data_IF_742218084610
#
_entry.id   IF_742218084610
#
_cell.length_a   1.000
_cell.length_b   1.000
_cell.length_c   1.000
_cell.angle_alpha   90.00
_cell.angle_beta   90.00
_cell.angle_gamma   90.00
#
_symmetry.space_group_name_H-M   'P 1'
#
loop_
_entity.id
_entity.type
_entity.pdbx_description
1 polymer ?
#
# COMPACT_ATOMS: atom_id res chain seq x y z
N UNK A 1 -0.97 -31.42 -1.86
CA UNK A 1 -1.43 -31.62 -0.84
C UNK A 1 -2.05 -30.53 -0.57
N UNK A 2 -3.54 -29.68 -0.22
CA UNK A 2 -3.91 -28.12 -0.02
C UNK A 2 -4.22 -28.49 1.71
N UNK A 3 -2.98 -27.44 2.48
CA UNK A 3 -4.25 -27.69 4.09
C UNK A 3 -4.87 -26.60 3.92
N UNK A 4 -6.31 -26.60 4.60
CA UNK A 4 -7.32 -25.62 5.15
C UNK A 4 -6.72 -24.24 5.21
N UNK A 5 -7.15 -23.28 5.36
CA UNK A 5 -6.62 -22.27 5.70
C UNK A 5 -7.12 -21.40 7.68
N UNK A 6 -6.39 -21.43 8.55
CA UNK A 6 -6.81 -21.28 9.68
C UNK A 6 -8.00 -20.36 9.85
N UNK A 7 -8.63 -20.60 10.16
CA UNK A 7 -10.03 -19.88 10.62
C UNK A 7 -9.94 -18.65 11.00
N UNK A 8 -9.00 -18.16 12.03
CA UNK A 8 -8.41 -16.93 12.64
C UNK A 8 -7.09 -15.99 11.71
N UNK A 9 -7.44 -16.42 10.44
CA UNK A 9 -6.70 -16.00 9.34
C UNK A 9 -6.77 -13.80 8.98
N UNK A 10 -6.40 -13.61 8.57
CA UNK A 10 -6.13 -11.95 8.28
C UNK A 10 -5.41 -11.74 6.60
N UNK A 11 -5.98 -11.13 5.74
CA UNK A 11 -5.71 -10.39 4.45
C UNK A 11 -4.78 -9.14 5.07
N UNK A 12 -3.74 -9.52 4.26
CA UNK A 12 -2.39 -7.98 4.45
C UNK A 12 -2.44 -7.64 2.45
N UNK A 13 -2.81 -6.82 2.97
CA UNK A 13 -2.15 -5.95 1.39
C UNK A 13 -1.32 -5.15 1.22
N UNK A 14 -0.32 -5.32 0.60
CA UNK A 14 0.83 -4.48 0.65
C UNK A 14 1.06 -3.84 -0.76
N UNK A 15 1.88 -2.75 -0.62
CA UNK A 15 2.03 -1.49 -1.70
C UNK A 15 0.98 -1.09 -2.42
N UNK A 16 -0.14 -1.31 -2.32
CA UNK A 16 -1.16 -1.19 -3.38
C UNK A 16 -1.93 0.09 -3.25
N UNK A 17 -0.93 1.48 -3.77
CA UNK A 17 -1.06 2.88 -3.46
C UNK A 17 -0.69 3.34 -4.82
N UNK A 18 -1.55 4.42 -5.24
CA UNK A 18 -1.63 4.95 -6.44
C UNK A 18 -0.53 5.07 -7.54
N UNK A 19 0.48 5.02 -6.85
CA UNK A 19 1.91 5.61 -7.48
C UNK A 19 2.64 4.34 -7.28
N UNK A 20 1.99 3.21 -7.30
CA UNK A 20 2.96 1.66 -7.55
C UNK A 20 2.81 1.08 -8.83
N UNK A 21 2.11 1.54 -9.58
CA UNK A 21 1.74 1.20 -10.82
C UNK A 21 2.16 0.98 -12.08
N UNK A 22 3.69 0.73 -11.55
CA UNK A 22 4.97 0.19 -12.78
C UNK A 22 4.44 -1.24 -13.77
N UNK A 23 5.34 -1.15 -14.45
CA UNK A 23 5.52 -2.24 -15.56
C UNK A 23 6.55 -3.73 -14.57
N UNK A 24 5.40 -4.58 -14.10
CA UNK A 24 5.91 -5.56 -13.52
C UNK A 24 5.47 -6.70 -13.76
N UNK A 25 5.76 -7.85 -13.26
CA UNK A 25 5.65 -9.42 -13.70
C UNK A 25 3.88 -9.48 -13.75
N UNK A 26 3.42 -9.07 -12.87
CA UNK A 26 1.94 -9.29 -13.43
C UNK A 26 1.49 -7.69 -13.41
N UNK A 27 0.62 -7.46 -14.63
CA UNK A 27 -0.19 -6.61 -14.80
C UNK A 27 -1.62 -5.84 -12.97
N UNK A 28 -0.67 -4.89 -12.80
CA UNK A 28 -1.35 -4.21 -12.06
C UNK A 28 -2.96 -4.24 -11.95
N UNK A 29 -3.51 -3.98 -12.74
CA UNK A 29 -4.70 -3.84 -12.49
C UNK A 29 -5.22 -5.63 -12.43
N UNK A 30 -4.72 -6.32 -12.66
CA UNK A 30 -4.81 -7.99 -12.36
C UNK A 30 -4.75 -8.03 -10.80
N UNK A 31 -3.64 -7.93 -10.63
CA UNK A 31 -3.37 -7.57 -9.08
C UNK A 31 -4.53 -6.97 -7.88
N UNK A 32 -4.92 -5.96 -8.50
CA UNK A 32 -5.78 -5.06 -7.85
C UNK A 32 -7.26 -5.85 -8.28
N UNK A 33 -7.88 -6.34 -8.97
CA UNK A 33 -8.76 -7.50 -9.24
C UNK A 33 -9.06 -8.43 -8.32
N UNK A 34 -8.10 -8.94 -8.62
CA UNK A 34 -8.17 -10.49 -7.41
C UNK A 34 -7.75 -9.77 -5.72
N UNK A 35 -6.94 -8.63 -5.41
CA UNK A 35 -7.41 -7.90 -4.08
C UNK A 35 -8.47 -7.56 -4.12
N UNK A 36 -9.34 -6.81 -4.66
CA UNK A 36 -11.14 -6.40 -4.38
C UNK A 36 -11.46 -8.12 -4.05
N UNK A 37 -11.55 -9.30 -4.78
CA UNK A 37 -12.18 -10.67 -4.81
C UNK A 37 -11.73 -10.79 -3.24
N UNK A 38 -10.37 -10.56 -2.79
CA UNK A 38 -9.77 -11.52 -1.53
C UNK A 38 -10.66 -10.37 -0.42
N UNK A 39 -10.49 -9.46 -0.45
CA UNK A 39 -11.34 -8.40 0.69
C UNK A 39 -13.19 -8.82 0.73
N UNK A 40 -13.50 -8.75 -0.78
CA UNK A 40 -14.67 -8.95 -1.08
C UNK A 40 -15.64 -10.35 0.06
N UNK A 41 -14.26 -11.60 -0.01
CA UNK A 41 -14.35 -12.91 0.45
C UNK A 41 -14.02 -12.62 2.34
N UNK A 42 -13.32 -11.59 2.75
CA UNK A 42 -12.90 -11.07 4.16
C UNK A 42 -13.89 -10.69 4.98
N UNK A 43 -14.50 -9.72 4.46
CA UNK A 43 -15.47 -8.98 4.98
C UNK A 43 -16.56 -9.61 5.21
N UNK A 44 -17.12 -10.32 4.58
CA UNK A 44 -18.72 -11.23 5.21
C UNK A 44 -18.41 -11.83 6.24
N UNK A 45 -16.68 -12.53 6.02
CA UNK A 45 -16.44 -13.46 7.47
C UNK A 45 -15.67 -13.03 7.96
N UNK A 46 -16.26 -11.52 8.61
CA UNK A 46 -15.44 -10.77 10.16
C UNK A 46 -14.22 -10.85 9.81
N UNK A 47 -13.04 -11.22 9.09
CA UNK A 47 -11.97 -11.70 9.27
C UNK A 47 -10.84 -10.12 8.99
N UNK A 48 -10.07 -9.68 9.77
CA UNK A 48 -9.19 -8.36 9.40
C UNK A 48 -8.69 -8.65 8.05
N UNK A 49 -8.92 -7.41 7.60
CA UNK A 49 -8.09 -6.96 6.15
C UNK A 49 -7.30 -5.55 6.81
N UNK A 50 -6.17 -5.92 6.50
CA UNK A 50 -4.86 -4.86 6.31
C UNK A 50 -4.39 -4.16 5.86
N UNK A 51 -4.08 -2.65 5.26
CA UNK A 51 -3.59 -2.43 4.30
C UNK A 51 -2.27 -1.46 4.91
N UNK A 52 -1.41 -2.00 3.92
CA UNK A 52 0.12 -1.67 4.28
C UNK A 52 0.99 -0.99 2.97
N UNK A 53 1.25 0.43 3.74
CA UNK A 53 1.37 1.38 1.97
C UNK A 53 3.24 1.93 3.17
N UNK A 54 3.78 1.95 2.02
CA UNK A 54 4.67 2.72 2.25
C UNK A 54 5.40 4.25 2.51
N UNK A 55 5.66 4.70 3.32
CA UNK A 55 6.40 6.45 2.96
C UNK A 55 7.73 6.24 3.29
N UNK A 56 8.34 6.53 2.15
CA UNK A 56 9.61 6.50 2.10
C UNK A 56 10.07 8.28 2.29
N UNK A 57 9.54 9.00 2.60
CA UNK A 57 10.15 9.96 3.24
C UNK A 57 10.56 10.41 4.14
N UNK A 58 11.72 10.60 4.59
CA UNK A 58 12.81 10.91 5.51
C UNK A 58 12.98 10.05 6.63
N UNK A 59 12.55 8.64 5.78
CA UNK A 59 13.60 7.50 6.08
C UNK A 59 14.93 7.41 6.28
N UNK A 60 15.40 6.62 7.07
CA UNK A 60 17.23 6.66 6.70
C UNK A 60 17.47 5.99 5.96
N UNK A 61 17.06 4.64 5.38
CA UNK A 61 17.48 3.96 4.02
C UNK A 61 17.47 5.05 3.02
N UNK A 62 16.70 5.75 2.82
CA UNK A 62 16.28 7.17 1.89
C UNK A 62 17.59 7.81 1.90
N UNK A 63 17.85 8.06 2.54
CA UNK A 63 19.50 9.13 2.90
C UNK A 63 20.88 8.46 3.19
N UNK A 64 20.28 7.26 2.60
CA UNK A 64 21.89 6.18 2.37
C UNK A 64 22.40 7.02 0.66
N UNK A 65 23.85 7.07 0.90
CA UNK A 65 24.08 7.42 -0.48
C UNK A 65 24.20 6.44 -1.60
N UNK A 66 23.53 7.06 -2.83
CA UNK A 66 23.18 6.14 -3.70
C UNK A 66 23.43 7.26 -4.97
N UNK A 67 23.40 6.45 -6.24
CA UNK A 67 23.45 7.13 -7.63
C UNK A 67 22.55 8.13 -7.89
N UNK A 68 21.33 7.52 -7.83
CA UNK A 68 20.29 8.57 -8.09
C UNK A 68 19.68 8.55 -6.52
N UNK A 69 19.05 9.44 -6.54
CA UNK A 69 18.08 9.44 -4.76
C UNK A 69 16.63 9.24 -5.49
N UNK A 70 16.10 8.78 -4.51
CA UNK A 70 14.29 8.49 -5.39
C UNK A 70 13.33 9.53 -4.21
N UNK A 71 14.31 10.08 -3.09
CA UNK A 71 13.66 10.75 -2.35
C UNK A 71 14.45 12.08 -1.87
N UNK A 72 13.72 13.09 -1.84
CA UNK A 72 14.71 13.98 -0.81
C UNK A 72 15.82 14.40 0.16
N UNK A 73 16.82 14.44 -0.53
CA UNK A 73 17.91 14.08 0.49
C UNK A 73 18.31 15.45 1.80
N UNK A 74 17.99 16.59 1.48
CA UNK A 74 18.09 17.86 2.26
C UNK A 74 16.85 18.23 2.96
N UNK A 75 16.63 18.68 4.24
CA UNK A 75 16.39 18.91 5.44
C UNK A 75 14.85 19.54 5.16
N UNK A 76 15.05 20.51 4.32
CA UNK A 76 13.76 21.61 4.29
C UNK A 76 13.26 20.78 2.91
N UNK A 77 13.34 20.39 1.92
CA UNK A 77 13.00 19.67 1.55
C UNK A 77 12.02 18.41 1.66
N UNK A 78 12.89 17.75 2.55
CA UNK A 78 11.82 16.81 3.04
C UNK A 78 10.83 16.88 4.16
N UNK A 79 11.08 18.34 4.95
CA UNK A 79 9.92 18.63 5.74
C UNK A 79 8.41 19.03 4.58
N UNK A 80 9.23 19.47 3.41
CA UNK A 80 8.10 20.11 2.55
C UNK A 80 7.59 18.53 1.97
N UNK A 81 8.37 17.50 1.49
CA UNK A 81 7.65 16.58 1.29
C UNK A 81 7.07 15.95 1.85
N UNK A 82 7.24 15.40 3.36
CA UNK A 82 6.22 14.80 4.50
C UNK A 82 5.13 15.37 4.76
N UNK A 83 4.68 16.81 4.28
CA UNK A 83 3.64 17.93 4.42
C UNK A 83 3.00 17.41 3.01
N UNK A 84 3.62 17.68 1.97
CA UNK A 84 3.26 17.33 0.92
C UNK A 84 2.80 15.98 0.42
N UNK A 85 3.20 15.13 0.56
CA UNK A 85 2.85 13.61 -0.22
C UNK A 85 1.65 13.37 0.59
N UNK A 86 1.10 12.86 1.40
CA UNK A 86 -0.33 12.69 2.00
C UNK A 86 -1.38 13.74 0.96
N UNK A 87 -1.13 15.05 1.00
CA UNK A 87 -1.75 15.86 0.56
C UNK A 87 -2.28 15.47 -1.23
N UNK A 88 -1.25 15.00 -1.88
CA UNK A 88 -1.05 14.88 -3.40
C UNK A 88 -1.57 13.75 -3.29
N UNK A 89 -2.38 12.54 -2.49
CA UNK A 89 -3.12 11.37 -2.38
C UNK A 89 -2.06 10.41 -3.14
N UNK A 90 -0.63 10.23 -2.41
CA UNK A 90 0.72 9.49 -2.69
C UNK A 90 0.04 8.32 -2.62
N UNK A 91 -0.33 7.90 -0.93
CA UNK A 91 -1.14 7.23 0.52
C UNK A 91 -2.33 6.75 -0.18
N UNK A 92 -3.36 7.44 -0.85
CA UNK A 92 -4.70 7.54 -1.58
C UNK A 92 -4.58 5.68 -1.87
N UNK A 93 -5.38 4.99 -1.32
CA UNK A 93 -5.55 3.73 -1.46
C UNK A 93 -6.51 3.77 -3.04
N UNK A 94 -6.16 2.65 -3.80
CA UNK A 94 -6.56 2.60 -5.16
C UNK A 94 -8.57 2.72 -5.03
N UNK A 95 -9.42 3.75 -5.57
CA UNK A 95 -10.97 3.29 -5.22
C UNK A 95 -11.41 2.15 -5.73
N UNK A 96 -10.45 1.18 -6.48
CA UNK A 96 -11.28 0.03 -6.92
C UNK A 96 -11.12 -0.98 -5.69
N UNK A 97 -10.51 -0.45 -4.39
CA UNK A 97 -10.28 -1.33 -3.20
C UNK A 97 -11.68 -0.48 -2.18
N UNK A 98 -12.88 -0.88 -2.31
CA UNK A 98 -13.38 -0.02 -1.57
C UNK A 98 -13.68 -0.42 -0.49
N UNK A 99 -12.86 0.32 0.47
CA UNK A 99 -12.63 0.59 2.34
C UNK A 99 -13.96 1.70 2.38
N UNK A 100 -15.33 0.73 2.61
CA UNK A 100 -16.32 1.51 2.78
C UNK A 100 -16.03 1.42 4.67
N UNK A 101 -15.48 3.00 4.97
CA UNK A 101 -15.07 3.08 6.72
C UNK A 101 -16.23 2.01 7.25
N UNK A 102 -16.36 1.20 7.98
CA UNK A 102 -16.44 0.59 8.80
C UNK A 102 -15.08 -0.25 9.96
N UNK A 103 -14.80 1.09 11.33
CA UNK A 103 -14.36 0.96 11.92
C UNK A 103 -13.64 0.00 12.46
N UNK A 104 -11.84 0.77 12.81
CA UNK A 104 -11.52 0.76 13.96
C UNK A 104 -11.00 2.00 13.88
#
# INVERSE_FOLDING_TARGET
>A
MITEIDKYTALVLIDLQKWIAKDTVHPVKDVLAKAAILVNAFRPAGLPVVIVHVNPVGADWAKARVEKPSAPQNAVLQTIAKVGMPITGFTDIVPEIVINQAIF
#
